data_IF_453194190232
#
_entry.id   IF_453194190232
#
_cell.length_a   1.000
_cell.length_b   1.000
_cell.length_c   1.000
_cell.angle_alpha   90.00
_cell.angle_beta   90.00
_cell.angle_gamma   90.00
#
_symmetry.space_group_name_H-M   'P 1'
#
loop_
_entity.id
_entity.type
_entity.pdbx_description
1 polymer ?
#
# COMPACT_ATOMS: atom_id res chain seq x y z
N UNK A 1 -8.41 -8.38 64.10
CA UNK A 1 -8.67 -9.69 63.30
C UNK A 1 -7.29 -9.37 62.26
N UNK A 2 -6.16 -10.55 62.85
CA UNK A 2 -6.16 -11.63 63.88
C UNK A 2 -4.43 -11.81 63.34
N UNK A 3 -4.35 -11.88 64.94
CA UNK A 3 -2.88 -12.17 65.37
C UNK A 3 -1.84 -12.96 64.39
N UNK A 4 -0.58 -12.00 64.32
CA UNK A 4 0.24 -12.25 63.75
C UNK A 4 1.33 -13.28 64.96
N UNK A 5 0.94 -15.08 64.76
CA UNK A 5 2.04 -15.79 65.74
C UNK A 5 3.07 -15.42 65.48
N UNK A 6 3.57 -14.59 66.78
CA UNK A 6 4.96 -14.37 67.40
C UNK A 6 5.01 -15.52 67.83
N UNK A 7 6.11 -16.43 67.69
CA UNK A 7 6.81 -17.34 68.32
C UNK A 7 6.95 -19.03 68.23
N UNK A 8 7.61 -19.57 67.56
CA UNK A 8 8.55 -20.58 67.12
C UNK A 8 9.57 -20.98 66.51
N UNK A 9 10.29 -20.19 67.20
CA UNK A 9 12.03 -20.32 67.12
C UNK A 9 12.66 -20.78 67.94
N UNK A 10 12.22 -21.75 68.61
CA UNK A 10 12.76 -22.68 69.72
C UNK A 10 12.48 -24.30 70.30
N UNK A 11 11.97 -24.27 69.16
CA UNK A 11 11.93 -26.21 68.97
C UNK A 11 13.45 -26.93 68.24
N UNK A 12 14.24 -27.01 68.85
CA UNK A 12 15.70 -27.83 68.64
C UNK A 12 14.89 -29.23 68.52
N UNK A 13 14.17 -29.74 67.44
CA UNK A 13 13.97 -31.74 67.66
C UNK A 13 14.89 -32.36 68.52
N UNK A 14 14.40 -32.56 69.33
CA UNK A 14 14.33 -33.41 70.53
C UNK A 14 15.50 -34.57 70.12
N UNK A 15 16.87 -34.40 69.60
CA UNK A 15 17.60 -34.97 68.71
C UNK A 15 17.99 -36.03 68.80
N UNK A 16 17.40 -36.66 70.49
CA UNK A 16 17.27 -38.05 70.79
C UNK A 16 16.00 -38.81 69.87
N UNK A 17 15.45 -38.36 69.98
CA UNK A 17 13.94 -38.62 69.15
C UNK A 17 14.04 -39.08 67.73
N UNK A 18 14.72 -38.17 66.96
CA UNK A 18 14.64 -38.21 65.91
C UNK A 18 15.48 -39.00 65.65
N UNK A 19 16.41 -39.30 65.79
CA UNK A 19 17.70 -40.29 65.99
C UNK A 19 17.28 -41.50 66.04
N UNK A 20 16.37 -41.62 66.74
CA UNK A 20 15.68 -43.10 67.27
C UNK A 20 14.66 -43.55 65.78
N UNK A 21 13.91 -42.67 65.48
CA UNK A 21 13.08 -43.15 64.46
C UNK A 21 13.69 -43.48 63.39
N UNK A 22 14.80 -42.46 62.89
CA UNK A 22 15.35 -42.75 61.47
C UNK A 22 16.44 -43.69 62.03
N UNK A 23 16.90 -44.62 63.26
CA UNK A 23 17.40 -45.87 63.75
C UNK A 23 16.90 -47.25 63.21
N UNK A 24 15.34 -46.75 63.54
CA UNK A 24 14.48 -48.41 63.36
C UNK A 24 13.91 -47.67 62.10
N UNK A 25 13.71 -47.05 61.40
CA UNK A 25 13.38 -46.66 59.95
C UNK A 25 14.93 -47.36 58.71
N UNK A 26 15.77 -47.05 59.31
CA UNK A 26 17.46 -48.02 58.63
C UNK A 26 17.64 -49.07 58.75
N UNK A 27 16.86 -49.54 60.06
CA UNK A 27 16.89 -50.99 60.52
C UNK A 27 15.82 -51.75 59.76
N UNK A 28 14.93 -50.84 59.44
CA UNK A 28 13.84 -51.48 58.77
C UNK A 28 14.00 -52.07 57.57
N UNK A 29 14.66 -51.12 56.52
CA UNK A 29 15.27 -51.18 55.21
C UNK A 29 16.37 -52.51 54.89
N UNK A 30 17.26 -53.01 55.73
CA UNK A 30 18.20 -53.90 56.28
C UNK A 30 19.88 -53.27 55.61
N UNK A 31 19.42 -51.48 55.71
CA UNK A 31 20.88 -51.10 55.18
C UNK A 31 21.56 -51.08 56.05
N UNK A 32 23.08 -51.43 55.84
CA UNK A 32 23.82 -51.48 56.58
C UNK A 32 24.79 -50.07 56.64
N UNK A 33 24.67 -49.39 57.47
CA UNK A 33 25.30 -47.87 57.96
C UNK A 33 25.99 -47.84 59.05
N UNK A 34 27.26 -46.87 58.61
CA UNK A 34 27.93 -46.35 59.23
C UNK A 34 27.90 -45.60 59.72
N UNK A 35 27.48 -44.96 61.06
CA UNK A 35 27.97 -43.74 61.56
C UNK A 35 28.99 -43.28 61.82
N UNK A 36 29.46 -42.12 61.39
CA UNK A 36 30.73 -41.64 61.29
C UNK A 36 29.90 -39.92 61.86
N UNK A 37 30.70 -39.76 62.97
CA UNK A 37 30.68 -38.39 63.82
C UNK A 37 31.49 -37.26 62.96
N UNK A 38 31.20 -36.88 61.71
CA UNK A 38 32.39 -35.82 61.36
C UNK A 38 32.25 -34.07 62.20
N UNK A 39 33.12 -33.80 63.19
CA UNK A 39 33.33 -33.00 64.31
C UNK A 39 33.88 -31.93 63.49
N UNK A 40 33.31 -31.14 61.95
CA UNK A 40 33.81 -30.32 61.28
C UNK A 40 34.57 -28.82 62.05
N UNK A 41 35.62 -28.22 62.27
CA UNK A 41 35.62 -26.76 62.59
C UNK A 41 35.14 -26.04 62.38
N UNK A 42 33.92 -24.84 62.19
CA UNK A 42 33.35 -23.82 62.05
C UNK A 42 34.51 -22.93 61.11
N UNK A 43 36.01 -23.21 60.78
CA UNK A 43 36.53 -23.11 59.87
C UNK A 43 36.62 -23.83 58.98
N UNK A 44 36.40 -25.08 59.12
CA UNK A 44 36.52 -25.81 58.14
C UNK A 44 35.44 -25.76 56.95
N UNK A 45 34.20 -25.66 57.35
CA UNK A 45 33.15 -25.10 56.89
C UNK A 45 33.42 -23.61 55.92
N UNK A 46 33.77 -23.10 56.74
CA UNK A 46 33.67 -21.62 56.10
C UNK A 46 34.72 -21.48 54.88
N UNK A 47 36.24 -22.52 55.23
CA UNK A 47 37.29 -22.57 54.13
C UNK A 47 36.38 -23.41 53.11
N UNK A 48 35.46 -24.43 52.84
CA UNK A 48 34.76 -24.80 51.58
C UNK A 48 33.86 -24.30 51.15
N UNK A 49 33.14 -23.12 51.57
CA UNK A 49 32.05 -21.99 51.47
C UNK A 49 33.22 -21.56 50.58
N UNK A 50 34.15 -20.25 51.32
CA UNK A 50 34.51 -19.44 50.55
C UNK A 50 35.48 -19.89 48.93
N UNK A 51 36.13 -21.19 49.35
CA UNK A 51 36.64 -21.57 47.87
C UNK A 51 35.50 -22.31 47.17
N UNK A 52 34.15 -22.51 47.37
CA UNK A 52 33.15 -22.88 46.82
C UNK A 52 32.55 -21.66 45.74
N UNK A 53 32.58 -20.57 47.03
CA UNK A 53 32.35 -18.78 46.08
C UNK A 53 33.29 -18.29 44.96
N UNK A 54 34.38 -18.60 45.62
CA UNK A 54 35.37 -18.76 44.11
C UNK A 54 35.21 -19.42 42.63
N UNK A 55 35.29 -20.64 43.22
CA UNK A 55 34.37 -21.34 42.14
C UNK A 55 33.64 -20.88 40.75
N UNK A 56 32.74 -20.42 41.45
CA UNK A 56 31.39 -19.92 40.65
C UNK A 56 32.03 -18.71 39.72
N UNK A 57 33.40 -18.12 39.66
CA UNK A 57 33.61 -16.48 39.18
C UNK A 57 34.67 -17.16 38.62
N UNK A 58 35.47 -18.23 38.25
CA UNK A 58 36.80 -19.08 37.94
C UNK A 58 36.50 -19.93 36.75
N UNK A 59 36.22 -19.10 35.45
CA UNK A 59 36.26 -19.81 34.27
C UNK A 59 36.87 -20.57 33.98
N UNK A 60 37.63 -21.85 34.25
CA UNK A 60 38.29 -22.61 33.77
C UNK A 60 38.93 -23.05 32.84
N UNK A 61 37.84 -22.68 31.37
CA UNK A 61 38.36 -23.08 29.90
C UNK A 61 38.02 -21.50 29.30
N UNK A 62 39.36 -21.37 29.83
CA UNK A 62 40.09 -20.11 29.03
C UNK A 62 41.62 -20.45 28.63
N UNK A 63 41.95 -19.52 27.52
CA UNK A 63 43.32 -19.73 26.76
C UNK A 63 42.94 -20.84 25.64
N UNK A 64 43.81 -22.10 25.89
CA UNK A 64 44.03 -23.29 24.81
C UNK A 64 42.55 -24.08 25.57
N UNK A 65 41.86 -24.41 26.35
CA UNK A 65 40.85 -24.83 26.48
C UNK A 65 39.46 -24.34 26.33
N UNK A 66 39.34 -23.12 25.79
CA UNK A 66 37.97 -21.95 24.99
C UNK A 66 37.15 -23.15 24.58
N UNK A 67 36.38 -23.67 24.81
CA UNK A 67 34.91 -24.54 24.37
C UNK A 67 34.52 -23.54 22.78
N UNK A 68 34.86 -24.45 21.24
CA UNK A 68 34.62 -23.55 20.26
C UNK A 68 33.24 -23.11 20.23
N UNK A 69 33.24 -21.88 20.47
CA UNK A 69 31.71 -21.11 21.03
C UNK A 69 30.85 -21.45 20.05
N UNK A 70 29.55 -21.53 20.51
CA UNK A 70 28.38 -21.86 19.73
C UNK A 70 28.15 -20.22 19.01
N UNK A 71 28.47 -19.11 19.73
CA UNK A 71 28.58 -18.34 18.90
C UNK A 71 29.47 -17.93 17.87
N UNK A 72 30.02 -18.70 17.82
CA UNK A 72 30.83 -18.15 16.31
C UNK A 72 30.15 -18.84 15.32
N UNK A 73 29.50 -19.89 14.98
CA UNK A 73 28.60 -20.70 14.36
C UNK A 73 27.59 -19.54 14.08
N UNK A 74 26.65 -18.91 15.31
CA UNK A 74 25.80 -18.31 14.81
C UNK A 74 26.03 -16.67 14.45
N UNK A 75 27.09 -16.67 14.86
CA UNK A 75 28.20 -15.36 14.12
C UNK A 75 27.83 -15.03 12.79
N UNK A 76 28.54 -16.62 11.99
CA UNK A 76 28.44 -16.99 10.87
C UNK A 76 27.41 -17.08 10.05
N UNK A 77 26.15 -17.58 10.51
CA UNK A 77 24.63 -17.37 10.61
C UNK A 77 24.24 -15.95 10.39
N UNK A 78 24.27 -15.34 11.28
CA UNK A 78 23.98 -14.29 11.31
C UNK A 78 24.30 -12.68 10.48
N UNK A 79 25.61 -13.25 10.13
CA UNK A 79 26.59 -12.34 8.83
C UNK A 79 26.05 -12.90 7.55
N UNK A 80 25.55 -14.10 7.73
CA UNK A 80 24.57 -14.78 6.33
C UNK A 80 23.24 -14.00 5.96
N UNK A 81 22.40 -14.05 7.25
CA UNK A 81 21.30 -13.56 7.42
C UNK A 81 21.25 -12.19 7.31
N UNK A 82 22.42 -11.36 7.43
CA UNK A 82 22.42 -9.69 7.42
C UNK A 82 22.54 -9.52 5.79
N UNK A 83 23.19 -10.40 4.89
CA UNK A 83 23.68 -10.05 3.87
C UNK A 83 22.52 -10.61 2.90
N UNK A 84 22.16 -11.52 3.39
CA UNK A 84 20.50 -11.43 2.89
C UNK A 84 19.35 -10.80 2.43
N UNK A 85 19.47 -9.63 4.15
CA UNK A 85 18.69 -8.76 4.20
C UNK A 85 18.65 -7.59 3.53
N UNK A 86 20.35 -7.50 3.73
CA UNK A 86 20.88 -6.37 3.23
C UNK A 86 20.79 -6.27 1.39
N UNK A 87 20.85 -7.58 0.85
CA UNK A 87 20.34 -7.59 -0.87
C UNK A 87 19.05 -7.36 -0.88
N UNK A 88 18.04 -8.40 -0.10
CA UNK A 88 16.65 -7.86 -0.46
C UNK A 88 16.51 -6.36 -0.49
N UNK A 89 16.91 -5.56 0.90
CA UNK A 89 16.59 -3.73 0.57
C UNK A 89 17.65 -3.74 -0.14
N UNK A 90 18.26 -3.76 -0.65
CA UNK A 90 19.33 -3.16 -2.11
C UNK A 90 17.67 -3.68 -3.31
N UNK A 91 17.26 -4.71 -3.23
CA UNK A 91 16.76 -4.94 -4.59
C UNK A 91 15.51 -4.02 -4.52
N UNK A 92 15.31 -4.27 -3.55
CA UNK A 92 13.59 -3.35 -3.16
C UNK A 92 13.95 -2.03 -3.46
N UNK A 93 15.28 -1.37 -3.13
CA UNK A 93 15.42 0.31 -3.41
C UNK A 93 15.58 0.05 -5.12
N UNK A 94 16.35 -0.51 -5.54
CA UNK A 94 16.43 -0.97 -7.03
C UNK A 94 15.33 -0.40 -7.76
N UNK A 95 14.46 -1.62 -7.31
CA UNK A 95 12.87 -1.63 -7.97
C UNK A 95 11.70 -0.27 -7.55
N UNK A 96 11.99 0.20 -6.33
CA UNK A 96 11.17 1.20 -6.44
C UNK A 96 11.90 2.80 -7.07
N UNK A 97 12.99 3.04 -6.83
CA UNK A 97 13.75 3.81 -7.68
C UNK A 97 13.47 4.08 -9.48
N UNK A 98 13.71 2.17 -9.56
CA UNK A 98 13.47 2.19 -11.09
C UNK A 98 12.11 2.10 -11.87
N UNK A 99 11.04 1.90 -10.80
CA UNK A 99 9.77 2.30 -11.24
C UNK A 99 9.56 3.73 -11.08
N UNK A 100 10.13 4.18 -9.77
CA UNK A 100 9.68 5.91 -10.12
C UNK A 100 10.08 6.77 -10.84
N UNK A 101 11.92 6.20 -11.44
CA UNK A 101 12.65 6.97 -12.57
C UNK A 101 11.28 6.79 -13.66
N UNK A 102 11.20 5.60 -14.26
CA UNK A 102 10.16 4.83 -15.42
C UNK A 102 9.11 5.83 -15.44
N UNK A 103 8.56 5.62 -14.22
CA UNK A 103 7.01 6.46 -13.82
C UNK A 103 7.01 7.99 -14.11
N UNK A 104 8.27 8.60 -13.78
CA UNK A 104 8.72 9.75 -14.16
C UNK A 104 8.78 10.51 -15.40
N UNK A 105 9.63 9.59 -16.34
CA UNK A 105 9.77 9.75 -17.18
C UNK A 105 8.45 9.66 -18.59
N UNK A 106 7.57 8.65 -18.25
CA UNK A 106 6.18 8.41 -18.76
C UNK A 106 5.90 10.05 -18.46
N UNK A 107 5.47 9.91 -17.12
CA UNK A 107 4.76 11.89 -16.93
C UNK A 107 5.05 12.27 -17.37
N UNK A 108 6.25 13.46 -17.32
CA UNK A 108 6.77 13.77 -18.65
C UNK A 108 6.70 14.38 -19.90
N UNK A 109 6.73 12.93 -19.97
CA UNK A 109 6.12 12.96 -21.82
C UNK A 109 4.77 13.31 -22.09
N UNK A 110 3.85 13.10 -21.27
CA UNK A 110 2.09 13.34 -21.34
C UNK A 110 1.97 14.39 -20.81
N UNK A 111 2.66 15.09 -20.29
CA UNK A 111 3.19 16.52 -19.28
C UNK A 111 3.08 17.28 -20.53
N UNK A 112 4.70 17.20 -21.35
CA UNK A 112 4.83 17.93 -22.55
C UNK A 112 3.78 18.23 -23.35
N UNK A 113 3.67 16.63 -24.11
CA UNK A 113 2.40 16.92 -24.57
C UNK A 113 0.78 17.56 -24.40
N UNK A 114 0.27 17.56 -23.30
CA UNK A 114 -0.29 18.30 -22.93
C UNK A 114 -0.03 19.87 -23.29
N UNK A 115 1.19 20.09 -22.59
CA UNK A 115 1.51 21.70 -22.95
C UNK A 115 1.08 21.69 -24.49
N UNK A 116 2.04 21.28 -25.37
CA UNK A 116 2.24 21.63 -27.04
C UNK A 116 0.46 21.61 -27.13
N UNK A 117 -0.54 20.89 -26.82
CA UNK A 117 -1.37 21.55 -26.84
C UNK A 117 -2.59 22.12 -26.62
N UNK A 118 -1.71 22.83 -25.22
CA UNK A 118 -2.74 24.10 -24.53
C UNK A 118 -2.02 25.31 -25.16
N UNK A 119 -0.63 24.74 -25.46
CA UNK A 119 -0.10 26.22 -26.28
C UNK A 119 -0.78 26.75 -27.80
N UNK A 120 -0.73 25.70 -28.36
CA UNK A 120 -2.19 25.74 -29.32
C UNK A 120 -3.16 26.19 -29.49
N UNK A 121 -4.11 25.95 -28.32
CA UNK A 121 -4.76 26.77 -28.09
C UNK A 121 -4.54 28.06 -27.39
N UNK A 122 -4.38 28.50 -27.07
CA UNK A 122 -3.75 29.61 -25.91
C UNK A 122 -2.30 30.08 -26.53
N UNK A 123 -1.90 30.78 -27.29
CA UNK A 123 -0.77 31.36 -27.67
C UNK A 123 -0.32 32.27 -27.30
N UNK A 124 -0.93 33.13 -26.14
CA UNK A 124 -1.23 34.16 -24.91
C UNK A 124 -0.56 34.49 -23.87
N UNK A 125 -0.62 32.90 -23.71
CA UNK A 125 -0.45 32.47 -22.07
C UNK A 125 1.13 32.12 -21.25
N UNK A 126 1.75 33.33 -20.87
CA UNK A 126 3.16 33.02 -20.34
C UNK A 126 3.18 31.88 -19.59
N UNK A 127 2.77 31.48 -18.40
CA UNK A 127 2.81 30.55 -17.43
C UNK A 127 1.86 29.74 -17.77
N UNK A 128 2.22 28.30 -18.17
CA UNK A 128 1.44 26.97 -18.49
C UNK A 128 2.05 26.37 -17.10
N UNK A 129 1.57 25.97 -15.98
CA UNK A 129 1.66 25.30 -14.61
C UNK A 129 1.29 23.79 -14.45
N UNK A 130 0.29 23.82 -14.72
CA UNK A 130 -1.40 22.78 -15.09
C UNK A 130 -1.83 22.93 -16.13
N UNK A 131 -1.59 22.48 -17.44
CA UNK A 131 -2.35 22.70 -18.53
C UNK A 131 -3.78 22.12 -18.25
N UNK A 132 -4.19 21.01 -17.71
CA UNK A 132 -5.42 20.20 -17.85
C UNK A 132 -6.27 21.28 -16.74
N UNK A 133 -5.95 21.53 -15.40
CA UNK A 133 -6.74 22.65 -14.93
C UNK A 133 -6.78 23.91 -15.44
N UNK A 134 -5.87 24.64 -15.75
CA UNK A 134 -6.01 25.71 -16.81
C UNK A 134 -7.30 25.86 -17.50
N UNK A 135 -6.78 24.58 -18.56
CA UNK A 135 -7.94 24.72 -19.73
C UNK A 135 -9.92 24.39 -19.17
N UNK A 136 -9.64 23.33 -17.79
CA UNK A 136 -11.01 22.92 -17.27
C UNK A 136 -11.56 24.52 -16.22
N UNK A 137 -10.61 25.37 -16.27
CA UNK A 137 -10.91 26.22 -15.37
C UNK A 137 -11.41 27.72 -16.63
N UNK A 138 -10.74 27.69 -17.66
CA UNK A 138 -11.30 28.62 -18.64
C UNK A 138 -12.72 27.37 -19.30
N UNK A 139 -12.70 26.59 -19.32
CA UNK A 139 -13.45 25.47 -19.64
C UNK A 139 -15.02 26.36 -18.99
N UNK A 140 -14.93 26.45 -17.63
CA UNK A 140 -16.30 26.55 -16.77
C UNK A 140 -15.96 28.02 -16.50
N UNK A 141 -15.38 28.43 -17.31
CA UNK A 141 -15.80 30.27 -17.68
C UNK A 141 -15.59 31.01 -16.11
N UNK A 142 -14.50 32.08 -16.58
CA UNK A 142 -14.16 33.28 -15.60
C UNK A 142 -15.57 33.97 -15.59
N UNK A 143 -16.76 33.61 -15.74
CA UNK A 143 -18.06 35.06 -16.24
C UNK A 143 -19.18 34.16 -15.25
N UNK A 144 -19.32 34.94 -14.22
CA UNK A 144 -20.41 34.51 -13.21
C UNK A 144 -21.72 34.79 -13.91
N UNK A 145 -21.79 33.60 -14.51
CA UNK A 145 -23.17 33.31 -14.98
C UNK A 145 -23.18 31.94 -15.38
N UNK A 146 -24.28 31.40 -15.21
CA UNK A 146 -24.85 30.07 -15.22
C UNK A 146 -24.32 28.73 -16.08
N UNK A 147 -24.62 29.51 -17.86
CA UNK A 147 -24.48 29.14 -18.91
C UNK A 147 -23.53 28.11 -19.32
N UNK A 148 -22.13 28.11 -18.94
CA UNK A 148 -21.03 27.28 -19.35
C UNK A 148 -20.91 26.18 -18.59
N UNK A 149 -22.09 25.79 -17.77
CA UNK A 149 -21.89 24.48 -17.08
C UNK A 149 -22.82 23.66 -18.01
N UNK A 150 -23.82 23.46 -18.82
CA UNK A 150 -24.31 22.58 -19.74
C UNK A 150 -23.59 22.74 -21.10
N UNK A 151 -22.66 23.21 -21.43
CA UNK A 151 -21.83 22.66 -22.63
C UNK A 151 -21.36 21.19 -22.47
N UNK A 152 -20.26 21.62 -21.18
CA UNK A 152 -19.00 20.36 -21.43
C UNK A 152 -20.06 18.78 -21.51
N UNK A 153 -21.32 19.08 -20.08
CA UNK A 153 -22.36 17.69 -20.20
C UNK A 153 -22.94 17.24 -21.82
N UNK A 154 -23.37 18.73 -22.65
CA UNK A 154 -24.01 18.07 -24.05
C UNK A 154 -23.09 17.26 -24.50
N UNK A 155 -21.38 17.82 -24.64
CA UNK A 155 -20.11 17.57 -25.31
C UNK A 155 -19.96 16.44 -25.02
N UNK A 156 -19.96 15.81 -23.58
CA UNK A 156 -19.33 14.47 -23.09
C UNK A 156 -20.71 13.47 -23.50
N UNK A 157 -21.33 13.72 -23.40
CA UNK A 157 -22.79 12.80 -24.22
C UNK A 157 -22.65 12.54 -25.54
N UNK A 158 -22.18 13.83 -26.26
CA UNK A 158 -22.22 13.14 -27.77
C UNK A 158 -21.13 13.28 -28.25
N UNK A 159 -19.93 13.18 -27.55
CA UNK A 159 -18.87 12.28 -27.71
C UNK A 159 -18.59 10.65 -27.36
N UNK A 160 -19.44 10.39 -26.26
CA UNK A 160 -19.42 9.28 -26.14
C UNK A 160 -20.80 8.54 -27.32
N UNK A 161 -22.06 9.27 -27.51
CA UNK A 161 -22.70 8.43 -28.17
C UNK A 161 -21.88 8.22 -29.77
N UNK A 162 -21.00 9.35 -30.10
CA UNK A 162 -20.38 8.77 -31.49
C UNK A 162 -19.13 7.69 -31.23
N UNK A 163 -18.73 7.25 -30.03
CA UNK A 163 -17.59 6.51 -30.00
C UNK A 163 -18.61 5.38 -29.62
N UNK A 164 -19.91 5.03 -29.13
CA UNK A 164 -20.62 4.40 -29.63
C UNK A 164 -21.40 3.63 -30.75
N UNK A 165 -20.90 4.65 -31.42
CA UNK A 165 -21.77 4.14 -33.39
C UNK A 165 -20.67 3.48 -33.63
N UNK A 166 -21.54 2.22 -34.18
CA UNK A 166 -21.61 0.97 -34.26
C UNK A 166 -20.65 1.13 -35.87
N UNK A 167 -19.44 1.00 -35.98
CA UNK A 167 -18.47 1.64 -37.19
C UNK A 167 -18.45 0.11 -38.23
N UNK A 168 -19.11 -0.57 -37.89
CA UNK A 168 -19.19 -1.96 -38.75
C UNK A 168 -20.24 -1.56 -40.11
N UNK A 169 -20.50 -0.45 -40.82
CA UNK A 169 -20.65 -0.05 -42.03
C UNK A 169 -19.82 1.05 -42.90
N UNK A 170 -18.82 0.86 -42.46
CA UNK A 170 -18.16 1.55 -43.44
C UNK A 170 -16.73 2.65 -42.68
N UNK A 171 -16.72 3.65 -42.92
CA UNK A 171 -16.05 4.98 -42.62
C UNK A 171 -16.67 5.66 -41.58
N UNK A 172 -14.89 5.60 -40.43
CA UNK A 172 -15.75 6.88 -39.18
C UNK A 172 -16.50 8.00 -39.42
N UNK A 173 -17.59 7.46 -38.48
CA UNK A 173 -18.16 9.08 -38.63
C UNK A 173 -17.23 10.44 -38.10
N UNK A 174 -17.47 11.31 -39.14
CA UNK A 174 -16.40 12.68 -38.40
C UNK A 174 -16.91 13.39 -38.43
N UNK A 175 -16.62 14.31 -37.22
CA UNK A 175 -17.42 15.68 -37.24
C UNK A 175 -16.53 17.16 -37.58
N UNK A 176 -17.05 17.72 -38.76
CA UNK A 176 -16.61 19.05 -39.65
C UNK A 176 -16.73 20.09 -38.48
N UNK A 177 -17.43 20.27 -37.76
CA UNK A 177 -17.94 21.34 -37.03
C UNK A 177 -18.67 21.46 -35.73
N UNK A 178 -18.68 21.79 -34.91
CA UNK A 178 -19.04 22.31 -33.33
C UNK A 178 -19.69 23.40 -33.46
N UNK A 179 -20.85 23.72 -32.96
CA UNK A 179 -21.42 25.14 -32.74
C UNK A 179 -22.46 24.74 -31.79
N UNK A 180 -22.27 25.95 -30.60
CA UNK A 180 -22.42 26.47 -29.08
C UNK A 180 -23.48 27.09 -28.95
N UNK A 181 -24.85 27.44 -28.84
CA UNK A 181 -25.33 28.37 -28.76
C UNK A 181 -25.86 28.84 -27.53
N UNK A 182 -25.27 29.50 -26.74
CA UNK A 182 -25.53 29.34 -25.04
C UNK A 182 -26.80 30.20 -24.75
N UNK A 183 -27.60 31.24 -25.65
CA UNK A 183 -28.77 31.50 -25.65
C UNK A 183 -29.79 30.06 -25.39
N UNK A 184 -29.84 29.27 -26.15
CA UNK A 184 -31.18 28.08 -26.38
C UNK A 184 -30.57 27.43 -25.50
N UNK A 185 -29.06 26.97 -25.04
CA UNK A 185 -28.36 25.64 -24.86
C UNK A 185 -28.13 24.26 -25.47
N UNK A 186 -28.29 24.79 -26.66
CA UNK A 186 -28.12 23.51 -28.23
C UNK A 186 -26.77 23.65 -28.44
N UNK A 187 -26.37 22.65 -28.60
CA UNK A 187 -25.20 21.94 -29.72
C UNK A 187 -25.39 21.63 -31.31
N UNK A 188 -25.51 22.54 -32.42
CA UNK A 188 -24.95 22.14 -33.22
C UNK A 188 -24.31 21.15 -33.90
N UNK A 189 -24.21 20.16 -34.68
CA UNK A 189 -23.12 19.11 -34.65
C UNK A 189 -23.50 19.18 -36.53
N UNK A 190 -22.24 19.48 -37.43
CA UNK A 190 -21.80 18.92 -38.55
C UNK A 190 -21.25 18.00 -38.89
N UNK A 191 -21.76 16.36 -38.94
CA UNK A 191 -21.11 15.29 -39.25
C UNK A 191 -21.17 14.74 -40.58
N UNK A 192 -20.10 14.04 -41.08
CA UNK A 192 -20.02 13.22 -42.54
C UNK A 192 -20.63 12.13 -41.80
N UNK A 193 -21.14 10.89 -42.33
CA UNK A 193 -21.43 10.03 -42.06
C UNK A 193 -20.98 8.69 -43.33
N UNK A 194 -21.50 7.54 -43.89
CA UNK A 194 -21.40 6.95 -44.60
C UNK A 194 -22.96 6.48 -44.97
N UNK A 195 -23.91 6.55 -44.69
CA UNK A 195 -25.37 6.48 -45.30
C UNK A 195 -26.32 7.35 -43.53
N UNK A 196 -27.67 6.84 -44.39
CA UNK A 196 -28.56 8.11 -42.92
C UNK A 196 -28.74 7.06 -41.82
N UNK A 197 -28.57 5.68 -42.28
CA UNK A 197 -29.02 4.70 -40.94
C UNK A 197 -28.20 5.00 -40.09
N UNK A 198 -26.68 5.73 -40.33
CA UNK A 198 -25.90 5.96 -39.21
C UNK A 198 -25.94 7.38 -38.62
N UNK A 199 -26.77 8.46 -39.29
CA UNK A 199 -27.24 9.42 -38.70
C UNK A 199 -28.79 9.20 -37.47
N UNK A 200 -29.06 8.13 -38.18
CA UNK A 200 -30.45 8.07 -37.17
C UNK A 200 -30.04 6.94 -36.06
N UNK A 201 -29.02 6.34 -36.15
CA UNK A 201 -28.58 5.70 -34.60
C UNK A 201 -28.14 6.52 -34.16
N UNK A 202 -27.31 7.46 -34.48
CA UNK A 202 -26.65 8.60 -33.75
C UNK A 202 -27.27 9.46 -33.00
N UNK A 203 -28.98 9.46 -33.56
CA UNK A 203 -29.84 10.55 -32.88
C UNK A 203 -30.85 9.57 -31.74
N UNK A 204 -30.82 8.26 -32.08
CA UNK A 204 -31.58 7.35 -31.18
C UNK A 204 -30.55 6.53 -29.91
N UNK A 205 -29.24 7.03 -29.95
CA UNK A 205 -27.97 7.01 -28.87
C UNK A 205 -28.16 8.10 -28.43
N UNK A 206 -28.26 9.54 -29.17
CA UNK A 206 -28.43 10.88 -28.43
C UNK A 206 -29.30 10.78 -27.30
N UNK A 207 -30.34 10.39 -28.07
CA UNK A 207 -31.62 9.97 -27.25
C UNK A 207 -32.25 9.43 -26.08
N UNK A 208 -31.48 8.38 -25.97
CA UNK A 208 -31.41 7.26 -25.13
C UNK A 208 -30.87 7.82 -23.68
N UNK A 209 -29.64 8.55 -24.23
CA UNK A 209 -28.90 9.64 -23.08
C UNK A 209 -29.90 10.49 -22.11
N UNK A 210 -31.64 10.96 -23.04
CA UNK A 210 -32.33 11.82 -22.68
C UNK A 210 -32.11 12.89 -23.00
N UNK A 211 -31.50 13.58 -24.27
CA UNK A 211 -31.55 14.18 -24.67
C UNK A 211 -32.70 14.69 -25.93
N UNK A 212 -32.48 16.23 -26.21
CA UNK A 212 -33.41 16.05 -27.21
C UNK A 212 -32.86 16.74 -28.30
N UNK A 213 -33.17 16.05 -29.43
CA UNK A 213 -32.65 15.78 -30.68
C UNK A 213 -33.25 15.81 -31.54
N UNK A 214 -32.66 17.20 -32.53
CA UNK A 214 -33.12 17.39 -34.33
C UNK A 214 -32.29 17.26 -35.17
N UNK A 215 -32.85 16.49 -35.71
CA UNK A 215 -31.90 16.27 -37.40
C UNK A 215 -32.39 17.49 -38.28
N UNK A 216 -31.38 18.61 -38.31
CA UNK A 216 -31.56 19.87 -39.30
C UNK A 216 -31.69 19.55 -40.75
N UNK A 217 -30.92 19.18 -40.93
CA UNK A 217 -30.23 18.53 -42.78
C UNK A 217 -30.21 17.46 -42.53
N UNK A 218 -29.92 16.38 -43.52
CA UNK A 218 -29.28 14.83 -43.90
C UNK A 218 -29.29 15.19 -45.52
N UNK A 219 -27.85 15.73 -46.28
CA UNK A 219 -28.00 15.83 -47.42
C UNK A 219 -26.85 15.07 -48.19
N UNK A 220 -27.12 14.36 -49.08
CA UNK A 220 -25.79 13.45 -49.88
C UNK A 220 -25.15 14.20 -50.43
N UNK A 221 -23.79 13.91 -50.63
CA UNK A 221 -22.37 14.85 -51.13
C UNK A 221 -21.51 13.97 -51.77
N UNK A 222 -21.88 13.36 -52.71
CA UNK A 222 -21.43 12.05 -53.81
C UNK A 222 -21.37 10.63 -52.61
N UNK A 223 -19.96 10.14 -52.33
CA UNK A 223 -20.00 8.88 -51.30
C UNK A 223 -20.59 9.30 -50.14
N UNK A 224 -20.78 10.10 -49.99
CA UNK A 224 -20.93 10.74 -48.16
C UNK A 224 -21.42 11.39 -47.93
N UNK A 225 -23.07 11.59 -46.85
CA UNK A 225 -23.89 12.26 -46.15
C UNK A 225 -23.44 13.47 -45.36
N UNK A 226 -23.73 14.40 -45.55
CA UNK A 226 -23.45 15.74 -44.80
C UNK A 226 -24.74 15.99 -43.77
N UNK A 227 -24.54 15.47 -42.59
CA UNK A 227 -25.68 15.49 -41.15
C UNK A 227 -25.59 16.43 -40.75
N UNK A 228 -26.20 17.50 -40.19
CA UNK A 228 -26.58 18.31 -39.14
C UNK A 228 -27.71 18.15 -38.12
N UNK A 229 -27.10 17.94 -36.97
CA UNK A 229 -27.80 17.46 -35.60
C UNK A 229 -28.10 18.53 -34.69
N UNK A 230 -28.89 18.90 -34.55
CA UNK A 230 -29.05 19.80 -33.10
C UNK A 230 -29.03 18.97 -31.81
N UNK A 231 -28.52 19.45 -30.83
CA UNK A 231 -28.81 18.38 -29.46
C UNK A 231 -29.17 19.78 -28.09
N UNK A 232 -30.26 19.60 -27.78
CA UNK A 232 -30.15 19.63 -26.17
C UNK A 232 -30.65 19.18 -24.94
N UNK A 233 -30.59 19.87 -24.28
CA UNK A 233 -31.44 18.82 -23.21
C UNK A 233 -32.97 19.28 -22.51
N UNK A 234 -33.67 17.66 -22.84
CA UNK A 234 -34.90 17.94 -22.88
C UNK A 234 -35.30 18.55 -21.47
#
# INVERSE_FOLDING_TARGET
EASTDSNDASQLPDTGEWLRELSDLIRSENIETKTVMYSETVSQLLAVSAVQSLDRNLNILQGEFRPATANAANRRYLRKVSVAVAACVALFMLITLGGGAFLNYRADSYFDQSVAIYRSLFPKQRKVRDPVKQLKRQLRGNTVGATTSDFLPLLDAASRSLTNLDSSSGEEPSIKQLRYDIQRGHIAIDLHASNIDQLEAYRDLLSAEGLDVDILSANQDGDTIKGRIQVGRS
#
